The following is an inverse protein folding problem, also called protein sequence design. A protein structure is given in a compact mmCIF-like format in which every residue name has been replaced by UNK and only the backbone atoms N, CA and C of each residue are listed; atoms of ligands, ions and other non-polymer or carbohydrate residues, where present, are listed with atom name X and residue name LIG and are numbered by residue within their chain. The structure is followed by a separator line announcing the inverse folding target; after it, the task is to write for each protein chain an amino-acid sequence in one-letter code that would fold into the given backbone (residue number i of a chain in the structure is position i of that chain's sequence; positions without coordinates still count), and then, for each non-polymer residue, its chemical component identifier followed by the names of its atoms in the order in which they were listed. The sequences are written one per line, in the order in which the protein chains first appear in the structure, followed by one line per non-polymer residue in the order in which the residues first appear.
data_IF_124771769139
#
_entry.id   IF_124771769139
#
_cell.length_a   1.000
_cell.length_b   1.000
_cell.length_c   1.000
_cell.angle_alpha   90.00
_cell.angle_beta   90.00
_cell.angle_gamma   90.00
#
_symmetry.space_group_name_H-M   'P 1'
#
loop_
_entity.id
_entity.type
_entity.pdbx_description
1 polymer ?
#
# COMPACT_ATOMS: atom_id res chain seq x y z
N UNK A 1 27.77 3.91 1.95
CA UNK A 1 27.98 2.34 1.86
C UNK A 1 26.94 0.80 2.10
N UNK A 2 26.34 1.66 3.32
CA UNK A 2 24.59 0.75 4.00
C UNK A 2 23.98 0.90 2.72
N UNK A 3 23.34 2.21 2.31
CA UNK A 3 22.45 2.04 1.22
C UNK A 3 22.74 1.46 -0.18
N UNK A 4 23.47 1.46 -1.00
CA UNK A 4 23.40 0.43 -2.13
C UNK A 4 23.25 -0.77 -1.72
N UNK A 5 23.76 -1.82 -0.65
CA UNK A 5 23.72 -2.72 -0.24
C UNK A 5 22.47 -3.17 -0.59
N UNK A 6 21.32 -2.73 0.49
CA UNK A 6 19.50 -2.67 0.27
C UNK A 6 19.05 -2.74 -1.52
N UNK A 7 19.67 -2.14 -2.27
CA UNK A 7 18.79 -2.79 -3.13
C UNK A 7 19.61 -3.54 -4.17
N UNK A 8 20.64 -3.33 -3.95
CA UNK A 8 21.42 -4.88 -4.12
C UNK A 8 21.08 -6.13 -3.64
N UNK A 9 20.29 -5.80 -2.76
CA UNK A 9 19.73 -7.63 -1.74
C UNK A 9 18.52 -7.91 -1.84
N UNK A 10 17.14 -6.91 -2.84
CA UNK A 10 16.71 -6.95 -2.99
C UNK A 10 16.57 -7.59 -4.54
N UNK A 11 17.58 -6.70 -5.31
CA UNK A 11 17.94 -7.81 -6.74
C UNK A 11 18.24 -9.21 -6.60
N UNK A 12 19.08 -9.11 -6.22
CA UNK A 12 19.98 -10.88 -5.76
C UNK A 12 18.47 -11.44 -5.48
N UNK A 13 17.92 -11.15 -4.53
CA UNK A 13 16.55 -11.87 -4.16
C UNK A 13 15.49 -12.57 -5.29
N UNK A 14 15.97 -11.08 -5.81
CA UNK A 14 14.69 -11.73 -7.37
C UNK A 14 14.80 -12.24 -7.95
N UNK A 15 16.32 -12.35 -8.55
CA UNK A 15 16.83 -13.41 -9.20
C UNK A 15 17.23 -15.15 -8.69
N UNK A 16 16.84 -14.51 -7.19
CA UNK A 16 17.08 -15.90 -6.48
C UNK A 16 15.61 -16.53 -6.19
N UNK A 17 14.84 -15.94 -6.07
CA UNK A 17 13.58 -16.43 -6.27
C UNK A 17 13.60 -17.00 -7.87
N UNK A 18 13.40 -16.43 -8.90
CA UNK A 18 13.33 -17.40 -10.43
C UNK A 18 14.31 -18.67 -9.86
N UNK A 19 15.44 -18.88 -9.12
CA UNK A 19 15.95 -20.30 -9.34
C UNK A 19 16.17 -20.50 -7.85
N UNK A 20 14.73 -20.32 -6.74
CA UNK A 20 14.64 -20.99 -6.38
C UNK A 20 15.77 -21.31 -4.88
N UNK A 21 16.12 -20.27 -4.57
CA UNK A 21 16.97 -19.57 -2.75
C UNK A 21 16.27 -19.15 -2.34
N UNK A 22 16.41 -19.57 -1.06
CA UNK A 22 15.34 -19.46 0.50
C UNK A 22 16.10 -17.72 0.76
N UNK A 23 17.14 -17.44 0.68
CA UNK A 23 17.44 -15.99 1.25
C UNK A 23 17.42 -14.95 0.58
N UNK A 24 16.66 -14.86 -0.40
CA UNK A 24 16.40 -14.04 -0.95
C UNK A 24 14.34 -13.52 -0.79
N UNK A 25 14.03 -14.65 -0.30
CA UNK A 25 12.70 -14.77 -0.12
C UNK A 25 11.93 -13.52 0.67
N UNK A 26 12.45 -13.20 2.05
CA UNK A 26 12.24 -12.83 2.90
C UNK A 26 11.95 -11.57 2.56
N UNK A 27 12.76 -10.51 1.95
CA UNK A 27 13.40 -9.03 1.75
C UNK A 27 12.34 -9.24 0.89
N UNK A 28 12.09 -9.51 -0.49
CA UNK A 28 10.97 -9.48 -1.64
C UNK A 28 9.64 -9.70 -1.24
N UNK A 29 9.68 -10.40 0.03
CA UNK A 29 7.83 -10.57 0.82
C UNK A 29 7.97 -9.00 2.12
N UNK A 30 8.70 -8.21 2.38
CA UNK A 30 8.81 -7.30 3.46
C UNK A 30 8.71 -6.16 2.34
N UNK A 31 9.16 -6.37 1.24
CA UNK A 31 9.13 -4.92 0.03
C UNK A 31 7.59 -5.29 -0.71
N UNK A 32 7.53 -6.21 -0.74
CA UNK A 32 5.81 -6.70 -1.20
C UNK A 32 4.88 -6.05 -0.01
N UNK A 33 5.09 -6.51 1.27
CA UNK A 33 3.88 -6.09 2.54
C UNK A 33 4.50 -4.65 2.37
N UNK A 34 5.31 -4.03 2.62
CA UNK A 34 5.15 -2.98 1.79
C UNK A 34 4.58 -1.68 1.02
N UNK A 35 4.68 -2.51 -0.32
CA UNK A 35 3.37 -2.25 -1.18
C UNK A 35 2.52 -2.33 -1.32
N UNK A 36 2.11 -3.05 -0.51
CA UNK A 36 0.50 -3.48 0.12
C UNK A 36 -0.25 -2.34 1.10
N UNK A 37 0.77 -2.00 2.07
CA UNK A 37 0.18 -1.28 2.78
C UNK A 37 -0.12 -0.03 2.26
N UNK A 38 0.91 0.44 1.37
CA UNK A 38 1.01 1.91 0.58
C UNK A 38 -0.59 1.92 -0.37
N UNK A 39 -0.63 0.58 -0.92
CA UNK A 39 -1.85 0.95 -1.86
C UNK A 39 -3.29 0.49 -1.06
N UNK A 40 -3.15 -0.67 0.02
CA UNK A 40 -4.28 -0.13 0.68
C UNK A 40 -4.80 1.40 1.27
N UNK A 41 -3.97 1.86 1.85
CA UNK A 41 -3.91 3.53 2.47
C UNK A 41 -4.13 4.40 1.14
N UNK A 42 -3.68 4.72 0.39
CA UNK A 42 -4.13 5.00 -0.55
C UNK A 42 -5.74 4.25 -1.84
N UNK A 43 -6.09 3.19 -1.68
CA UNK A 43 -7.19 2.64 -1.99
C UNK A 43 -8.53 3.53 -0.87
N UNK A 44 -8.17 3.30 0.61
CA UNK A 44 -8.67 4.10 1.40
C UNK A 44 -8.98 5.85 1.16
N UNK A 45 -8.20 6.05 1.30
CA UNK A 45 -7.96 8.37 0.77
C UNK A 45 -8.64 7.89 -0.43
N UNK A 46 -8.44 7.31 -1.08
CA UNK A 46 -9.32 7.28 -2.72
C UNK A 46 -10.79 7.14 -2.20
N UNK A 47 -11.13 6.21 -1.69
CA UNK A 47 -12.57 5.41 -1.17
C UNK A 47 -13.29 6.94 -0.45
N UNK A 48 -12.30 7.46 0.64
CA UNK A 48 -13.04 8.07 1.37
C UNK A 48 -13.35 10.02 0.08
N UNK A 49 -12.67 9.61 -0.30
CA UNK A 49 -12.87 11.14 -1.11
C UNK A 49 -13.87 10.66 -1.92
N UNK A 50 -14.01 9.73 -2.40
CA UNK A 50 -15.35 9.27 -3.25
C UNK A 50 -16.52 10.01 -2.70
N UNK A 51 -16.67 8.73 -1.71
CA UNK A 51 -17.67 9.17 -1.10
C UNK A 51 -18.14 10.47 -0.40
N UNK A 52 -17.15 11.71 -0.22
CA UNK A 52 -16.87 12.64 0.27
C UNK A 52 -18.05 13.52 -1.05
N UNK A 53 -16.73 13.31 -2.09
CA UNK A 53 -17.27 14.42 -3.34
C UNK A 53 -19.00 13.82 -3.86
N UNK A 54 -19.63 13.10 -3.30
CA UNK A 54 -20.75 12.39 -3.73
C UNK A 54 -21.85 12.54 -2.36
N UNK A 55 -21.31 13.35 -1.74
CA UNK A 55 -21.91 13.42 -0.21
C UNK A 55 -22.54 12.35 0.45
N UNK A 56 -22.13 10.94 0.54
CA UNK A 56 -22.91 10.12 1.18
C UNK A 56 -22.25 10.13 2.07
N UNK A 57 -21.35 10.13 2.92
CA UNK A 57 -21.25 10.36 4.34
C UNK A 57 -21.81 11.33 4.94
N UNK A 58 -22.19 12.62 4.46
CA UNK A 58 -22.89 12.74 5.33
C UNK A 58 -24.73 12.48 5.19
N UNK A 59 -24.89 11.72 4.83
CA UNK A 59 -26.32 11.22 4.79
C UNK A 59 -26.62 10.50 5.97
N UNK A 60 -27.99 10.96 6.29
CA UNK A 60 -28.25 10.52 7.83
C UNK A 60 -28.63 8.74 7.70
N UNK A 61 -28.69 8.49 6.43
CA UNK A 61 -29.17 7.26 6.45
C UNK A 61 -27.97 5.76 6.20
N UNK A 62 -26.72 6.88 5.33
CA UNK A 62 -25.40 6.11 5.85
C UNK A 62 -25.11 6.16 7.21
N UNK A 63 -24.99 6.86 8.18
CA UNK A 63 -24.97 7.07 9.40
C UNK A 63 -25.70 6.13 10.07
N UNK A 64 -27.27 5.86 9.87
CA UNK A 64 -28.09 5.15 10.41
C UNK A 64 -28.17 3.14 9.91
N UNK A 65 -27.40 2.97 8.69
CA UNK A 65 -27.07 1.97 8.36
C UNK A 65 -25.70 1.19 8.88
N UNK A 66 -24.38 2.16 9.94
CA UNK A 66 -23.65 1.91 10.62
C UNK A 66 -24.01 0.37 11.66
N UNK A 67 -25.40 0.21 11.64
CA UNK A 67 -25.41 -0.69 12.64
C UNK A 67 -24.90 -2.16 12.86
N UNK A 68 -23.80 -2.18 11.93
CA UNK A 68 -22.90 -2.91 11.99
C UNK A 68 -21.13 -2.34 12.62
N UNK A 69 -21.13 -2.29 13.77
CA UNK A 69 -20.57 -0.96 14.33
C UNK A 69 -18.97 -1.79 13.75
N UNK A 70 -18.90 -2.68 14.02
CA UNK A 70 -17.56 -3.37 13.46
C UNK A 70 -16.98 -4.17 12.54
N UNK A 71 -17.93 -3.95 11.31
CA UNK A 71 -17.64 -3.69 10.20
C UNK A 71 -16.74 -2.70 9.44
N UNK A 72 -15.79 -3.17 9.21
CA UNK A 72 -14.66 -2.22 8.62
C UNK A 72 -14.03 -2.51 7.01
N UNK A 73 -14.56 -3.61 6.54
CA UNK A 73 -14.54 -4.22 5.22
C UNK A 73 -14.86 -3.24 4.28
N UNK A 74 -13.75 -1.94 4.18
CA UNK A 74 -14.38 -1.17 2.97
C UNK A 74 -14.09 -1.55 1.52
N UNK A 75 -13.26 -2.45 1.47
CA UNK A 75 -12.29 -2.54 0.16
C UNK A 75 -13.65 -3.74 -0.76
N UNK A 76 -14.38 -4.24 0.19
CA UNK A 76 -15.21 -4.83 -0.70
C UNK A 76 -16.54 -4.00 -1.53
N UNK A 77 -15.82 -3.53 -2.74
CA UNK A 77 -16.71 -2.76 -3.72
C UNK A 77 -17.92 -3.36 -4.05
N UNK A 78 -18.22 -4.83 -3.76
CA UNK A 78 -19.22 -5.43 -4.27
C UNK A 78 -20.50 -4.93 -4.03
N UNK A 79 -20.63 -4.14 -2.65
CA UNK A 79 -21.62 -3.83 -1.69
C UNK A 79 -21.80 -2.46 -2.64
N UNK A 80 -23.51 -1.99 -2.22
CA UNK A 80 -23.77 -0.38 -2.51
C UNK A 80 -23.27 0.58 -1.52
N UNK A 81 -22.80 1.97 -2.59
CA UNK A 81 -22.05 3.29 -1.79
C UNK A 81 -22.38 3.60 -0.40
N UNK A 82 -23.92 3.40 0.24
CA UNK A 82 -23.99 3.80 1.56
C UNK A 82 -23.37 2.80 2.68
N UNK A 83 -23.29 1.37 2.31
CA UNK A 83 -23.04 0.76 3.18
C UNK A 83 -21.22 0.25 3.11
N UNK A 84 -20.57 1.03 1.98
CA UNK A 84 -19.06 1.19 1.68
C UNK A 84 -18.60 2.43 2.75
N UNK A 85 -20.07 3.49 2.62
CA UNK A 85 -19.83 4.97 3.42
C UNK A 85 -19.42 4.28 5.20
N UNK A 86 -20.45 3.50 5.26
CA UNK A 86 -20.93 2.96 6.72
C UNK A 86 -18.99 2.44 7.30
N UNK A 87 -18.86 1.57 6.66
CA UNK A 87 -17.54 0.55 6.91
C UNK A 87 -16.26 2.30 7.18
N UNK A 88 -16.45 2.27 6.12
CA UNK A 88 -15.32 3.96 6.07
C UNK A 88 -15.40 4.30 7.24
N UNK A 89 -16.87 5.15 7.81
CA UNK A 89 -16.81 5.95 8.77
C UNK A 89 -16.96 4.58 10.36
N UNK A 90 -16.75 3.23 10.26
CA UNK A 90 -16.51 2.61 11.54
C UNK A 90 -14.72 2.61 11.92
N UNK A 91 -14.28 2.06 10.48
CA UNK A 91 -12.95 2.33 9.94
C UNK A 91 -12.57 3.70 10.83
N UNK A 92 -13.04 4.63 10.65
CA UNK A 92 -12.18 5.81 11.13
C UNK A 92 -12.48 6.24 12.61
N UNK A 93 -14.00 5.74 13.25
CA UNK A 93 -13.93 5.40 14.78
C UNK A 93 -13.17 4.85 15.51
N UNK A 94 -12.79 2.96 14.57
CA UNK A 94 -11.87 2.38 15.00
C UNK A 94 -10.38 3.09 15.55
N UNK A 95 -9.71 3.91 14.53
CA UNK A 95 -8.69 4.29 14.52
C UNK A 95 -8.92 5.14 15.44
N UNK A 96 -9.70 6.59 15.26
CA UNK A 96 -9.78 7.32 16.41
C UNK A 96 -9.67 6.69 17.93
N UNK A 97 -10.67 5.54 18.21
CA UNK A 97 -10.35 4.97 19.60
C UNK A 97 -9.00 4.63 19.78
N UNK A 98 -8.24 4.20 19.39
CA UNK A 98 -6.78 3.73 19.28
C UNK A 98 -6.20 4.70 18.53
N UNK A 99 -5.60 6.03 19.42
CA UNK A 99 -4.86 7.22 18.72
C UNK A 99 -3.48 6.50 18.67
N UNK A 100 -2.79 5.87 20.18
CA UNK A 100 -1.26 5.34 19.92
C UNK A 100 -1.08 4.32 18.50
N UNK A 101 -2.29 3.73 18.66
CA UNK A 101 -1.90 2.73 17.10
C UNK A 101 -1.66 3.31 16.23
N UNK A 102 -2.61 4.27 15.91
CA UNK A 102 -2.73 5.43 15.09
C UNK A 102 -1.46 5.80 14.75
N UNK A 103 -0.44 6.32 15.38
CA UNK A 103 0.55 7.04 15.52
C UNK A 103 1.69 6.18 14.70
N UNK A 104 1.58 4.86 15.56
CA UNK A 104 2.60 3.67 15.15
C UNK A 104 2.02 3.12 13.60
N UNK A 105 0.73 3.04 13.55
CA UNK A 105 0.74 2.83 11.83
C UNK A 105 0.77 4.03 10.88
N UNK A 106 1.06 5.00 11.46
CA UNK A 106 1.37 6.13 10.42
C UNK A 106 3.14 6.03 10.28
N UNK A 107 3.98 5.83 11.25
CA UNK A 107 5.08 5.69 11.64
C UNK A 107 5.26 4.58 10.31
N UNK A 108 5.06 3.31 10.45
CA UNK A 108 5.42 2.26 9.78
C UNK A 108 5.05 2.53 8.18
N UNK A 109 3.70 3.30 7.72
CA UNK A 109 3.14 3.54 6.56
C UNK A 109 4.43 4.58 6.07
N UNK A 110 4.97 5.37 6.57
CA UNK A 110 6.21 6.39 6.08
C UNK A 110 7.18 5.78 5.73
N UNK A 111 7.62 4.61 7.21
CA UNK A 111 8.28 3.41 6.79
C UNK A 111 8.62 3.11 5.33
N UNK A 112 7.33 2.12 5.12
CA UNK A 112 7.16 1.31 3.96
C UNK A 112 7.29 2.12 2.50
N UNK A 113 6.64 3.78 2.66
CA UNK A 113 6.65 4.56 1.77
C UNK A 113 8.45 4.65 1.30
N UNK A 114 9.07 4.93 2.34
CA UNK A 114 10.56 4.96 1.57
C UNK A 114 11.30 3.80 1.71
N UNK A 115 10.89 2.60 2.07
CA UNK A 115 11.33 1.37 1.45
C UNK A 115 10.93 0.91 0.14
N UNK A 116 9.91 1.44 -0.85
CA UNK A 116 9.02 1.29 -1.98
C UNK A 116 10.14 2.37 -2.45
N UNK A 117 9.87 3.59 -2.75
CA UNK A 117 10.38 4.40 -3.32
C UNK A 117 11.73 4.11 -2.97
N UNK A 118 12.61 4.02 -2.11
CA UNK A 118 13.68 3.27 -2.50
C UNK A 118 14.14 1.87 -3.26
N UNK A 119 13.59 1.24 -3.01
CA UNK A 119 13.59 -0.08 -4.02
C UNK A 119 13.05 -0.01 -5.31
N UNK A 120 12.05 0.82 -5.79
CA UNK A 120 11.69 1.23 -6.96
C UNK A 120 12.92 2.27 -7.54
N UNK A 121 13.36 3.21 -7.54
CA UNK A 121 14.53 3.82 -7.34
C UNK A 121 15.99 3.13 -7.78
N UNK A 122 16.45 2.68 -7.11
CA UNK A 122 17.38 1.78 -6.79
C UNK A 122 17.40 -0.05 -7.19
N UNK A 123 16.04 -0.22 -7.12
CA UNK A 123 16.49 -2.09 -7.24
C UNK A 123 15.92 -2.21 -8.68
N UNK A 124 15.30 -1.15 -9.80
CA UNK A 124 15.58 -1.62 -10.98
C UNK A 124 17.36 -1.18 -11.46
N UNK A 125 17.89 -2.52 -11.46
CA UNK A 125 19.23 -1.77 -12.08
C UNK A 125 18.66 -1.59 -13.69
N UNK A 126 19.15 -0.17 -13.94
CA UNK A 126 19.24 -0.11 -15.84
C UNK A 126 19.94 -0.81 -16.43
N UNK A 127 19.96 -2.21 -16.40
CA UNK A 127 20.50 -3.02 -17.24
C UNK A 127 19.83 -3.53 -18.04
N UNK A 128 19.24 -2.70 -19.11
CA UNK A 128 19.31 -3.54 -20.48
C UNK A 128 18.98 -1.61 -21.69
N UNK A 129 19.87 -0.63 -20.81
CA UNK A 129 19.97 0.60 -21.66
C UNK A 129 21.51 0.86 -22.35
N UNK A 130 21.78 -1.02 -22.45
CA UNK A 130 23.54 -0.92 -22.95
C UNK A 130 23.11 -2.01 -24.68
N UNK A 131 22.05 -1.54 -25.57
CA UNK A 131 22.65 -2.05 -26.54
C UNK A 131 22.29 -1.10 -27.45
N UNK A 132 23.46 -0.63 -27.98
CA UNK A 132 23.70 -0.52 -29.39
C UNK A 132 22.63 0.77 -30.68
N UNK A 133 22.66 1.67 -30.28
CA UNK A 133 22.39 2.68 -31.23
C UNK A 133 23.74 3.57 -31.64
N UNK A 134 25.00 2.65 -31.87
CA UNK A 134 25.98 3.76 -32.73
C UNK A 134 26.18 2.73 -33.65
N UNK A 135 25.71 2.13 -34.42
CA UNK A 135 26.03 1.12 -35.51
C UNK A 135 25.44 0.60 -36.41
N UNK A 136 24.38 1.40 -37.61
CA UNK A 136 24.28 1.47 -38.76
C UNK A 136 23.81 2.58 -39.42
N UNK A 137 25.06 2.41 -40.51
CA UNK A 137 24.96 3.50 -41.36
C UNK A 137 24.51 4.87 -41.37
#
# INVERSE_FOLDING_TARGET
HVVLDYAERCRNASSAATSGSSDGGALLSEFRECQRMIARDAAYQMMRKTCDALGVLDDPAASALAVHEHDTVFEDVSQPLPAIACRLLNHERQIAASPESSSVARHRLLQATFIVDFGEAYGQSKELSDETSLSQL
#
